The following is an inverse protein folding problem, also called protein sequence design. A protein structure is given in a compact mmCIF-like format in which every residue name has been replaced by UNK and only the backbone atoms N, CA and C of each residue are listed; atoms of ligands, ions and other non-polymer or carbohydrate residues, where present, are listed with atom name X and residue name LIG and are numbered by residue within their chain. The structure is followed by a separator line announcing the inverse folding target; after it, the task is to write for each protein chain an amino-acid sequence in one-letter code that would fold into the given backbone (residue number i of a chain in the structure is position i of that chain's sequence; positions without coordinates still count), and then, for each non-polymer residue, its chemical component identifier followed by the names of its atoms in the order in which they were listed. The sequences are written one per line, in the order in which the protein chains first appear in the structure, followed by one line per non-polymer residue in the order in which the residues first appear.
data_IF_802177346602
#
_entry.id   IF_802177346602
#
_cell.length_a   1.000
_cell.length_b   1.000
_cell.length_c   1.000
_cell.angle_alpha   90.00
_cell.angle_beta   90.00
_cell.angle_gamma   90.00
#
_symmetry.space_group_name_H-M   'P 1'
#
loop_
_entity.id
_entity.type
_entity.pdbx_description
1 polymer ?
#
# COMPACT_ATOMS: atom_id res chain seq x y z
N UNK A 1 0.70 21.70 -8.33
CA UNK A 1 2.25 21.84 -7.25
C UNK A 1 2.60 22.82 -7.60
N UNK A 2 3.64 24.38 -6.78
CA UNK A 2 4.47 24.94 -7.18
C UNK A 2 5.82 24.14 -6.67
N UNK A 3 6.36 25.12 -7.56
CA UNK A 3 8.33 24.64 -8.03
C UNK A 3 8.77 24.21 -6.30
N UNK A 4 8.44 24.76 -5.06
CA UNK A 4 9.39 25.20 -4.04
C UNK A 4 8.12 23.54 -3.66
N UNK A 5 7.07 23.24 -3.51
CA UNK A 5 6.04 21.76 -3.46
C UNK A 5 7.10 20.63 -3.87
N UNK A 6 7.25 20.47 -4.96
CA UNK A 6 8.14 19.37 -5.88
C UNK A 6 9.28 18.81 -5.08
N UNK A 7 10.03 20.20 -4.99
CA UNK A 7 11.33 20.07 -4.11
C UNK A 7 11.13 19.35 -2.74
N UNK A 8 10.48 19.77 -2.49
CA UNK A 8 10.44 19.61 -0.70
C UNK A 8 9.65 18.38 -0.49
N UNK A 9 9.32 17.41 -1.64
CA UNK A 9 8.49 16.41 -2.44
C UNK A 9 9.51 15.15 -2.29
N UNK A 10 10.31 15.41 -3.36
CA UNK A 10 11.32 14.73 -3.39
C UNK A 10 12.92 14.51 -2.69
N UNK A 11 13.28 15.88 -1.85
CA UNK A 11 13.98 15.84 -0.72
C UNK A 11 13.25 14.75 0.68
N UNK A 12 11.76 14.62 0.88
CA UNK A 12 11.41 13.68 1.92
C UNK A 12 11.83 12.65 1.38
N UNK A 13 11.55 12.07 -0.09
CA UNK A 13 11.48 10.90 -0.39
C UNK A 13 13.11 10.30 -0.62
N UNK A 14 14.31 11.10 -1.27
CA UNK A 14 15.09 10.75 -0.96
C UNK A 14 16.30 10.48 0.13
N UNK A 15 15.65 11.79 1.34
CA UNK A 15 15.88 11.19 2.75
C UNK A 15 15.23 10.18 3.50
N UNK A 16 13.98 9.67 2.99
CA UNK A 16 13.91 8.72 3.69
C UNK A 16 14.22 7.32 2.62
N UNK A 17 14.55 7.31 1.60
CA UNK A 17 15.66 6.07 1.25
C UNK A 17 16.44 6.07 1.55
N UNK A 18 17.50 7.49 1.69
CA UNK A 18 18.79 7.22 2.75
C UNK A 18 18.76 6.64 3.93
N UNK A 19 17.59 6.61 5.05
CA UNK A 19 17.49 6.08 6.66
C UNK A 19 17.34 4.72 6.09
N UNK A 20 16.00 4.70 5.34
CA UNK A 20 16.23 2.80 4.93
C UNK A 20 17.61 2.87 4.75
N UNK A 21 18.48 2.73 3.85
CA UNK A 21 19.47 2.10 3.60
C UNK A 21 20.67 2.32 4.77
N UNK A 22 20.95 3.54 5.30
CA UNK A 22 21.46 3.79 7.03
C UNK A 22 20.92 2.40 7.56
N UNK A 23 19.47 2.09 8.22
CA UNK A 23 18.91 1.30 8.79
C UNK A 23 19.14 -0.42 8.38
N UNK A 24 19.20 -0.18 7.37
CA UNK A 24 20.03 -1.74 6.84
C UNK A 24 21.23 -1.76 7.06
N UNK A 25 22.12 -1.24 6.70
CA UNK A 25 23.88 -1.17 7.21
C UNK A 25 23.72 -1.39 8.81
N UNK A 26 23.38 -1.06 9.55
CA UNK A 26 23.21 -0.46 10.89
C UNK A 26 23.23 -2.45 11.84
N UNK A 27 22.74 -3.59 10.78
CA UNK A 27 23.67 -4.26 11.33
C UNK A 27 22.48 -5.34 12.19
N UNK A 28 21.59 -4.22 12.76
CA UNK A 28 20.69 -4.71 13.39
C UNK A 28 18.98 -5.28 13.12
N UNK A 29 18.92 -6.57 12.95
CA UNK A 29 17.82 -7.52 12.55
C UNK A 29 16.43 -6.98 12.16
N UNK A 30 15.64 -6.89 11.39
CA UNK A 30 14.69 -5.94 10.76
C UNK A 30 14.45 -4.46 11.10
N UNK A 31 15.34 -3.93 11.77
CA UNK A 31 14.86 -2.15 12.07
C UNK A 31 14.80 -1.59 10.53
N UNK A 32 15.09 -2.14 9.72
CA UNK A 32 14.57 -1.21 8.30
C UNK A 32 13.15 -1.69 7.79
N UNK A 33 12.77 -3.19 8.18
CA UNK A 33 11.58 -3.58 7.71
C UNK A 33 10.22 -3.19 8.83
N UNK A 34 10.85 -2.94 10.37
CA UNK A 34 9.68 -2.52 10.94
C UNK A 34 9.41 -0.87 10.82
N UNK A 35 10.76 0.10 10.43
CA UNK A 35 10.38 1.21 10.24
C UNK A 35 9.57 1.42 8.66
N UNK A 36 10.01 0.73 7.54
CA UNK A 36 8.94 0.71 6.77
C UNK A 36 7.04 0.21 6.79
N UNK A 37 7.06 -0.40 7.47
CA UNK A 37 5.79 -1.03 8.26
C UNK A 37 5.11 0.17 8.81
N UNK A 38 5.78 1.39 9.67
CA UNK A 38 4.87 1.85 10.39
C UNK A 38 4.68 3.39 9.54
N UNK A 39 5.89 3.52 8.75
CA UNK A 39 5.53 4.46 7.32
C UNK A 39 4.22 4.04 6.82
N UNK A 40 4.00 2.47 5.74
CA UNK A 40 3.03 2.46 4.91
C UNK A 40 1.94 2.17 6.20
N UNK A 41 1.74 2.24 7.54
CA UNK A 41 0.39 2.09 8.01
C UNK A 41 0.20 3.65 8.32
N UNK A 42 1.30 4.69 8.79
CA UNK A 42 1.17 5.94 8.46
C UNK A 42 -0.01 6.48 7.15
N UNK A 43 1.25 6.41 6.20
CA UNK A 43 0.09 6.67 4.73
C UNK A 43 -1.06 6.00 4.52
N UNK A 44 -1.13 4.22 4.78
CA UNK A 44 -2.33 3.85 4.51
C UNK A 44 -3.96 4.65 5.25
N UNK A 45 -3.23 5.12 7.26
CA UNK A 45 -4.38 6.02 7.50
C UNK A 45 -4.55 7.25 6.64
N UNK A 46 -3.76 8.05 6.69
CA UNK A 46 -3.66 9.07 6.06
C UNK A 46 -4.37 8.84 4.58
N UNK A 47 -4.55 8.14 3.80
CA UNK A 47 -5.30 8.03 2.79
C UNK A 47 -7.04 7.18 3.30
N UNK A 48 -6.86 6.35 4.00
CA UNK A 48 -7.88 6.98 3.85
C UNK A 48 -8.87 7.72 4.58
N UNK A 49 -8.13 8.77 5.51
CA UNK A 49 -8.45 10.07 5.79
C UNK A 49 -9.28 10.76 4.47
N UNK A 50 -8.03 10.78 3.56
CA UNK A 50 -8.64 11.67 2.59
C UNK A 50 -9.17 11.28 1.75
N UNK A 51 -9.52 9.68 1.81
CA UNK A 51 -10.57 9.40 0.98
C UNK A 51 -12.20 9.64 1.65
N UNK A 52 -11.72 9.68 3.23
CA UNK A 52 -13.58 9.49 3.78
C UNK A 52 -13.58 11.26 3.23
N UNK A 53 -12.71 12.35 3.65
CA UNK A 53 -13.12 13.73 3.42
C UNK A 53 -13.56 13.99 2.38
N UNK A 54 -12.62 13.53 1.29
CA UNK A 54 -13.26 13.93 -0.15
C UNK A 54 -14.54 12.75 -0.73
N UNK A 55 -14.73 11.89 -0.20
CA UNK A 55 -16.20 11.21 -0.39
C UNK A 55 -17.45 11.84 -0.31
N UNK A 56 -17.22 12.83 0.76
CA UNK A 56 -18.79 13.25 1.16
C UNK A 56 -19.04 14.73 0.85
N UNK A 57 -18.27 15.52 -0.15
CA UNK A 57 -18.32 16.40 -0.74
C UNK A 57 -18.24 16.14 -1.69
N UNK A 58 -17.96 15.29 -2.52
CA UNK A 58 -17.84 14.53 -4.19
C UNK A 58 -19.28 13.56 -4.41
N UNK A 59 -19.74 12.89 -3.18
CA UNK A 59 -20.57 12.05 -3.68
C UNK A 59 -22.26 13.40 -3.62
N UNK A 60 -22.17 14.40 -3.03
CA UNK A 60 -23.42 15.12 -3.16
C UNK A 60 -23.31 16.01 -4.30
N UNK A 61 -22.07 16.41 -5.18
CA UNK A 61 -22.29 17.03 -6.54
C UNK A 61 -22.21 16.53 -7.63
N UNK A 62 -21.68 15.05 -7.34
CA UNK A 62 -21.36 14.36 -8.66
C UNK A 62 -21.82 12.69 -8.71
N UNK A 63 -22.93 12.57 -8.37
CA UNK A 63 -23.49 10.97 -8.63
C UNK A 63 -22.89 10.30 -9.93
N UNK A 64 -22.73 10.43 -10.57
CA UNK A 64 -22.31 9.97 -11.75
C UNK A 64 -20.87 9.06 -11.86
N UNK A 65 -19.98 10.16 -10.47
CA UNK A 65 -18.83 9.41 -9.78
C UNK A 65 -18.84 8.33 -8.74
N UNK A 66 -20.36 8.25 -8.08
CA UNK A 66 -20.36 7.19 -7.38
C UNK A 66 -20.22 5.89 -7.72
N UNK A 67 -20.48 5.44 -9.09
CA UNK A 67 -20.67 4.31 -10.18
C UNK A 67 -19.44 4.14 -10.51
N UNK A 68 -18.22 4.61 -10.54
CA UNK A 68 -16.93 4.93 -10.15
C UNK A 68 -16.16 4.14 -9.07
N UNK A 69 -16.37 4.62 -7.98
CA UNK A 69 -16.10 4.67 -6.88
C UNK A 69 -16.88 3.08 -6.15
N UNK A 70 -17.80 2.78 -6.86
CA UNK A 70 -18.63 1.63 -6.36
C UNK A 70 -17.30 0.32 -7.21
N UNK A 71 -17.36 0.94 -8.39
CA UNK A 71 -16.45 -0.14 -9.79
C UNK A 71 -15.09 -0.52 -8.83
N UNK A 72 -14.63 0.47 -8.42
CA UNK A 72 -13.09 0.35 -7.47
C UNK A 72 -13.44 -0.29 -6.45
N UNK A 73 -14.10 -0.10 -5.49
CA UNK A 73 -14.36 -1.13 -4.12
C UNK A 73 -14.54 -1.95 -4.53
N UNK A 74 -15.56 -2.49 -5.55
CA UNK A 74 -16.16 -4.10 -5.61
C UNK A 74 -14.79 -4.70 -6.01
N UNK A 75 -13.49 -3.59 -7.19
CA UNK A 75 -12.49 -4.77 -7.79
C UNK A 75 -11.70 -5.00 -6.71
N UNK A 76 -11.41 -3.96 -5.80
CA UNK A 76 -10.16 -3.89 -4.17
C UNK A 76 -11.08 -5.26 -4.01
N UNK A 77 -12.47 -5.39 -3.55
CA UNK A 77 -12.80 -6.96 -2.94
C UNK A 77 -12.77 -7.79 -3.73
N UNK A 78 -12.72 -7.91 -4.58
CA UNK A 78 -12.85 -9.33 -5.71
C UNK A 78 -11.01 -9.64 -5.21
N UNK A 79 -10.35 -8.82 -5.38
CA UNK A 79 -8.62 -9.20 -5.52
C UNK A 79 -8.37 -9.58 -4.21
N UNK A 80 -8.70 -9.19 -3.31
CA UNK A 80 -9.00 -9.64 -1.92
C UNK A 80 -9.54 -10.88 -1.52
N UNK A 81 -10.26 -11.41 -2.34
CA UNK A 81 -11.14 -12.46 -2.26
C UNK A 81 -10.25 -14.17 -2.97
N UNK A 82 -9.75 -13.37 -4.01
CA UNK A 82 -8.55 -14.14 -4.69
C UNK A 82 -7.39 -14.23 -4.00
N UNK A 83 -6.94 -13.10 -2.96
CA UNK A 83 -5.79 -13.40 -2.34
C UNK A 83 -5.68 -14.25 -0.74
N UNK A 84 -7.31 -14.17 -0.39
CA UNK A 84 -7.72 -15.13 0.44
C UNK A 84 -7.73 -16.45 0.25
N UNK A 85 -8.08 -16.85 -1.22
CA UNK A 85 -8.57 -18.06 -1.56
C UNK A 85 -6.88 -18.91 -2.10
N UNK A 86 -6.30 -18.12 -2.56
CA UNK A 86 -4.68 -18.50 -2.28
C UNK A 86 -3.96 -18.62 -1.56
N UNK A 87 -4.16 -17.97 -0.54
CA UNK A 87 -3.30 -17.74 0.49
C UNK A 87 -2.96 -19.40 1.71
N UNK A 88 -1.82 -19.78 1.47
CA UNK A 88 -1.68 -20.95 2.27
C UNK A 88 -2.32 -21.49 3.65
N UNK A 89 -2.27 -20.21 4.78
CA UNK A 89 -2.07 -20.27 6.15
C UNK A 89 -1.83 -21.22 6.95
N UNK A 90 0.27 -20.91 6.58
CA UNK A 90 1.26 -21.59 7.39
C UNK A 90 0.83 -21.49 8.86
N UNK A 91 1.31 -22.55 9.78
CA UNK A 91 1.68 -22.51 10.91
C UNK A 91 3.06 -22.81 11.14
N UNK A 92 4.32 -21.65 11.66
CA UNK A 92 5.42 -22.50 11.65
C UNK A 92 5.41 -21.98 13.25
N UNK A 93 5.93 -22.92 14.36
CA UNK A 93 6.65 -22.53 15.42
C UNK A 93 6.90 -21.25 15.74
N UNK A 94 7.46 -20.40 14.83
CA UNK A 94 8.25 -19.05 15.18
C UNK A 94 6.78 -18.29 14.93
N UNK A 95 5.40 -18.57 15.05
CA UNK A 95 4.57 -17.33 14.27
C UNK A 95 3.37 -17.47 16.00
N UNK A 96 3.97 -18.90 17.02
CA UNK A 96 3.68 -18.84 18.16
C UNK A 96 3.74 -17.75 19.24
N UNK A 97 5.19 -17.36 19.08
CA UNK A 97 5.30 -16.13 19.46
C UNK A 97 4.87 -14.90 19.51
N UNK A 98 4.58 -14.60 17.93
CA UNK A 98 3.19 -13.33 17.83
C UNK A 98 1.30 -13.64 17.91
N UNK A 99 1.37 -14.88 18.82
CA UNK A 99 0.40 -15.19 19.19
C UNK A 99 -0.83 -15.54 17.52
N UNK A 100 -0.18 -16.06 16.99
CA UNK A 100 -0.65 -16.71 15.35
C UNK A 100 -1.14 -18.39 15.67
N UNK A 101 -1.70 -18.61 16.77
CA UNK A 101 -2.34 -19.79 17.21
C UNK A 101 -3.32 -20.74 16.34
N UNK A 102 -3.77 -19.70 15.32
CA UNK A 102 -5.48 -20.31 14.80
C UNK A 102 -4.66 -20.38 13.38
N UNK A 103 -4.94 -21.38 12.59
CA UNK A 103 -4.90 -21.66 10.65
C UNK A 103 -5.65 -19.99 10.09
N UNK A 104 -7.10 -19.58 10.48
CA UNK A 104 -7.74 -18.54 9.90
C UNK A 104 -7.06 -16.90 10.55
N UNK A 105 -5.90 -16.95 11.41
CA UNK A 105 -5.55 -15.65 11.67
C UNK A 105 -4.58 -15.63 10.54
N UNK A 106 -3.71 -17.02 10.56
CA UNK A 106 -2.50 -17.14 9.69
C UNK A 106 -2.86 -16.54 8.21
N UNK A 107 -3.87 -17.17 7.85
CA UNK A 107 -4.58 -17.24 6.23
C UNK A 107 -5.04 -15.98 6.45
N UNK A 108 -5.41 -14.93 7.09
CA UNK A 108 -5.91 -13.14 6.82
C UNK A 108 -4.57 -12.76 6.77
N UNK A 109 -3.18 -12.75 7.79
CA UNK A 109 -2.40 -12.43 7.42
C UNK A 109 -1.30 -12.76 6.19
N UNK A 110 -1.63 -13.80 5.43
CA UNK A 110 -1.12 -14.52 4.27
C UNK A 110 -2.13 -13.18 3.26
N UNK A 111 -3.18 -13.36 3.51
CA UNK A 111 -4.63 -12.63 2.41
C UNK A 111 -3.62 -11.00 2.58
N UNK A 112 -3.31 -10.49 3.95
CA UNK A 112 -2.82 -9.09 3.68
C UNK A 112 -1.69 -8.47 3.06
N UNK A 113 -0.34 -9.74 3.30
CA UNK A 113 0.77 -9.62 2.59
C UNK A 113 0.57 -10.17 0.53
N UNK A 114 -0.37 -10.73 0.15
CA UNK A 114 -0.07 -11.19 -0.94
C UNK A 114 -1.11 -9.82 -1.66
N UNK A 115 -2.08 -9.33 -1.07
CA UNK A 115 -2.94 -7.98 -1.31
C UNK A 115 -1.46 -6.97 -1.83
N UNK A 116 -1.17 -6.39 -0.59
CA UNK A 116 -0.14 -5.61 -0.64
C UNK A 116 0.61 -5.91 -1.54
N UNK A 117 1.19 -7.04 -1.83
CA UNK A 117 2.59 -7.38 -3.01
C UNK A 117 1.78 -7.07 -4.34
N UNK A 118 0.59 -7.40 -4.63
CA UNK A 118 -0.21 -6.96 -5.54
C UNK A 118 -0.11 -5.52 -5.90
N UNK A 119 -0.93 -5.19 -4.97
CA UNK A 119 -1.12 -3.61 -5.53
C UNK A 119 0.03 -2.78 -5.40
N UNK A 120 0.86 -2.85 -5.19
CA UNK A 120 2.33 -2.43 -5.08
C UNK A 120 3.04 -2.73 -6.56
N UNK A 121 2.70 -3.91 -6.87
CA UNK A 121 3.33 -4.57 -8.67
C UNK A 121 2.38 -3.51 -9.20
N UNK A 122 0.89 -3.60 -8.96
CA UNK A 122 -0.23 -2.71 -9.91
C UNK A 122 0.61 -1.36 -9.80
N UNK A 123 0.40 -0.81 -8.75
CA UNK A 123 0.81 0.70 -8.76
C UNK A 123 2.20 1.22 -9.62
N UNK A 124 3.19 0.40 -8.93
CA UNK A 124 4.27 0.38 -9.83
C UNK A 124 4.23 0.42 -11.23
N UNK A 125 3.83 -0.72 -11.93
CA UNK A 125 3.26 -0.87 -13.31
C UNK A 125 2.65 0.14 -14.07
N UNK A 126 1.66 0.56 -12.95
CA UNK A 126 1.12 1.71 -13.73
C UNK A 126 1.70 3.21 -13.77
N UNK A 127 2.38 3.36 -12.81
CA UNK A 127 3.72 4.43 -12.92
C UNK A 127 4.45 4.09 -14.22
N UNK A 128 4.85 3.14 -14.29
CA UNK A 128 5.88 2.44 -15.77
C UNK A 128 5.24 2.91 -16.84
N UNK A 129 4.39 2.50 -16.74
CA UNK A 129 3.03 2.66 -18.24
C UNK A 129 2.56 4.02 -18.56
N UNK A 130 2.08 4.93 -17.53
CA UNK A 130 2.22 6.19 -17.51
C UNK A 130 3.22 7.27 -17.56
N UNK A 131 4.86 7.00 -17.37
CA UNK A 131 5.25 7.97 -17.72
C UNK A 131 6.21 7.29 -19.00
N UNK A 132 6.07 5.68 -19.37
CA UNK A 132 6.18 5.65 -20.51
C UNK A 132 5.88 6.07 -21.54
N UNK A 133 4.15 6.06 -21.11
CA UNK A 133 3.69 6.42 -22.42
C UNK A 133 3.79 8.15 -22.99
N UNK A 134 4.26 9.23 -21.47
CA UNK A 134 3.53 10.23 -21.54
C UNK A 134 5.50 10.88 -22.77
N UNK A 135 6.75 9.69 -22.45
CA UNK A 135 7.68 10.15 -23.09
C UNK A 135 7.76 10.16 -24.62
N UNK A 136 6.70 9.21 -25.32
CA UNK A 136 6.67 9.15 -26.65
C UNK A 136 5.46 9.98 -27.08
N UNK A 137 5.01 11.17 -26.19
CA UNK A 137 4.21 12.07 -26.77
C UNK A 137 4.14 13.55 -26.56
N UNK A 138 5.70 13.40 -26.09
CA UNK A 138 6.59 14.99 -26.12
C UNK A 138 7.13 14.52 -27.67
#
# INVERSE_FOLDING_TARGET
MGKYGKIAYYAAVVLLVLIFFVMILSGKDYQGAEMGLYVALGLGVAGLIAIILSTGKFLVENPSNAKKMLITIGSVALVCVICYAVAPGNLSPSYEEYGVTTKAVSKRIDMGLYLSAFLTFAAVGSIIVSEGIGLFRD
#
